data_IF_646378874677
#
_entry.id   IF_646378874677
#
_cell.length_a   1.000
_cell.length_b   1.000
_cell.length_c   1.000
_cell.angle_alpha   90.00
_cell.angle_beta   90.00
_cell.angle_gamma   90.00
#
_symmetry.space_group_name_H-M   'P 1'
#
loop_
_entity.id
_entity.type
_entity.pdbx_description
1 polymer ?
#
# COMPACT_ATOMS: atom_id res chain seq x y z
N UNK A 1 4.87 1.16 15.54
CA UNK A 1 4.44 0.09 14.37
C UNK A 1 3.61 -0.52 14.38
N UNK A 2 2.73 -0.84 13.52
CA UNK A 2 1.30 -2.04 13.56
C UNK A 2 2.19 -3.40 14.21
N UNK A 3 1.03 -4.07 14.64
CA UNK A 3 1.64 -5.74 14.56
C UNK A 3 1.82 -6.43 13.03
N UNK A 4 0.93 -5.73 11.85
CA UNK A 4 0.60 -6.41 11.08
C UNK A 4 1.78 -5.64 10.21
N UNK A 5 2.21 -4.64 9.90
CA UNK A 5 3.48 -4.54 9.49
C UNK A 5 5.10 -4.95 10.07
N UNK A 6 4.90 -5.35 11.44
CA UNK A 6 5.88 -6.11 11.94
C UNK A 6 5.89 -7.28 11.45
N UNK A 7 4.62 -8.54 10.91
CA UNK A 7 4.46 -9.52 11.23
C UNK A 7 5.11 -9.83 9.32
N UNK A 8 4.83 -8.75 8.77
CA UNK A 8 5.20 -8.70 7.09
C UNK A 8 6.54 -8.53 6.98
N UNK A 9 6.59 -7.88 7.60
CA UNK A 9 8.56 -7.46 7.70
C UNK A 9 9.30 -8.89 7.99
N UNK A 10 8.41 -9.82 8.84
CA UNK A 10 9.10 -10.67 9.74
C UNK A 10 9.14 -12.38 8.67
N UNK A 11 7.97 -12.50 8.40
CA UNK A 11 7.74 -13.35 7.41
C UNK A 11 8.58 -13.19 6.27
N UNK A 12 8.72 -12.59 5.38
CA UNK A 12 9.08 -12.31 4.21
C UNK A 12 10.95 -11.70 4.51
N UNK A 13 11.80 -12.55 3.41
CA UNK A 13 13.34 -12.42 3.33
C UNK A 13 13.13 -11.22 1.84
N UNK A 14 13.42 -10.19 1.87
CA UNK A 14 13.01 -9.27 0.34
C UNK A 14 14.58 -9.79 -0.47
N UNK A 15 14.03 -9.78 -1.83
CA UNK A 15 15.66 -10.02 -2.81
C UNK A 15 15.93 -8.45 -2.65
N UNK A 16 17.31 -8.70 -3.99
CA UNK A 16 17.59 -7.23 -3.95
C UNK A 16 17.13 -6.54 -4.47
N UNK A 17 16.14 -6.48 -5.38
CA UNK A 17 15.20 -5.85 -6.22
C UNK A 17 13.86 -5.51 -5.93
N UNK A 18 13.67 -4.76 -5.00
CA UNK A 18 12.41 -3.94 -4.41
C UNK A 18 11.61 -2.75 -5.32
N UNK A 19 10.58 -2.92 -4.86
CA UNK A 19 10.04 -1.70 -5.21
C UNK A 19 9.24 -0.74 -4.56
N UNK A 20 9.02 0.38 -4.76
CA UNK A 20 7.88 1.28 -3.61
C UNK A 20 7.32 2.23 -4.94
N UNK A 21 5.94 1.95 -4.45
CA UNK A 21 4.61 2.51 -5.30
C UNK A 21 3.79 3.35 -4.54
N UNK A 22 2.49 3.71 -4.58
CA UNK A 22 1.71 4.05 -4.72
C UNK A 22 0.13 2.82 -4.48
N UNK A 23 -0.24 2.37 -3.63
CA UNK A 23 -1.58 1.44 -3.59
C UNK A 23 -2.74 2.46 -3.15
N UNK A 24 -3.82 1.94 -4.12
CA UNK A 24 -5.34 2.76 -3.72
C UNK A 24 -6.20 1.83 -3.04
N UNK A 25 -6.09 2.15 -2.00
CA UNK A 25 -7.51 1.00 -1.31
C UNK A 25 -9.15 1.94 -1.92
N UNK A 26 -9.82 1.24 -2.06
CA UNK A 26 -11.17 1.50 -2.58
C UNK A 26 -11.80 2.40 -1.26
N UNK A 27 -12.37 3.34 -1.12
CA UNK A 27 -13.66 4.00 -0.20
C UNK A 27 -14.20 4.95 -0.53
N UNK A 28 -15.24 5.17 -0.48
CA UNK A 28 -16.14 6.12 -1.08
C UNK A 28 -16.98 6.81 0.22
N UNK A 29 -16.58 6.33 1.35
CA UNK A 29 -17.42 7.12 2.50
C UNK A 29 -16.94 8.33 2.75
N UNK A 30 -17.83 9.12 3.87
CA UNK A 30 -17.05 10.78 4.18
C UNK A 30 -16.02 10.60 5.51
N UNK A 31 -14.40 11.07 4.69
CA UNK A 31 -13.21 10.79 5.57
C UNK A 31 -12.50 11.98 5.14
N UNK A 32 -11.59 12.82 5.57
CA UNK A 32 -10.73 13.62 5.26
C UNK A 32 -9.51 13.16 4.58
N UNK A 33 -9.36 11.27 4.82
CA UNK A 33 -7.99 11.01 4.46
C UNK A 33 -8.49 10.19 3.56
N UNK A 34 -8.78 10.30 2.71
CA UNK A 34 -9.66 9.57 1.51
C UNK A 34 -8.71 10.81 0.07
N UNK A 35 -8.65 10.02 -0.67
CA UNK A 35 -7.87 11.30 -1.86
C UNK A 35 -8.26 10.72 -3.36
N UNK A 36 -8.77 11.71 -3.91
CA UNK A 36 -9.02 11.13 -6.03
C UNK A 36 -7.59 11.51 -6.51
N UNK A 37 -7.16 10.70 -6.80
CA UNK A 37 -6.80 10.54 -8.20
C UNK A 37 -6.95 9.79 -9.43
N UNK A 38 -7.07 11.23 -10.65
CA UNK A 38 -7.75 10.82 -11.77
C UNK A 38 -7.06 10.15 -12.92
N UNK A 39 -7.79 9.24 -13.83
CA UNK A 39 -6.84 8.81 -14.25
C UNK A 39 -6.15 6.80 -13.79
N UNK A 40 -6.50 6.75 -12.33
CA UNK A 40 -6.34 5.32 -11.99
C UNK A 40 -7.52 4.39 -12.48
N UNK A 41 -7.82 3.15 -12.27
CA UNK A 41 -8.82 2.69 -12.10
C UNK A 41 -9.65 2.36 -11.11
N UNK A 42 -9.47 2.53 -10.57
CA UNK A 42 -10.04 3.19 -8.79
C UNK A 42 -9.59 4.43 -8.25
N UNK A 43 -10.73 5.34 -8.82
CA UNK A 43 -9.39 6.72 -8.93
C UNK A 43 -9.63 7.62 -7.45
N UNK A 44 -10.97 6.81 -6.70
CA UNK A 44 -11.01 7.47 -4.89
C UNK A 44 -10.67 6.34 -4.04
N UNK A 45 -10.11 6.95 -2.97
CA UNK A 45 -9.87 5.75 -2.00
C UNK A 45 -8.72 6.48 -0.73
N UNK A 46 -8.38 5.57 -0.20
CA UNK A 46 -7.04 5.81 0.72
C UNK A 46 -5.76 5.20 -0.37
N UNK A 47 -4.90 6.54 -0.16
CA UNK A 47 -3.66 6.42 -0.85
C UNK A 47 -2.87 6.36 0.26
N UNK A 48 -2.10 4.74 -0.07
CA UNK A 48 -0.61 4.46 0.78
C UNK A 48 0.67 4.41 -0.20
N UNK A 49 1.39 4.95 0.39
CA UNK A 49 2.70 4.25 0.21
C UNK A 49 3.03 2.61 0.13
N UNK A 50 3.27 1.61 -0.42
CA UNK A 50 3.70 0.28 -0.58
C UNK A 50 5.20 0.20 -0.60
N UNK A 51 6.08 -0.99 0.56
CA UNK A 51 7.32 -1.50 -0.11
C UNK A 51 7.01 -2.74 -0.71
N UNK A 52 7.18 -3.42 -1.69
CA UNK A 52 7.03 -4.59 -2.21
C UNK A 52 8.11 -5.46 -2.96
N UNK A 53 8.08 -6.72 -2.55
CA UNK A 53 9.19 -7.74 -3.46
C UNK A 53 8.49 -8.77 -3.91
N UNK A 54 8.08 -8.74 -5.19
CA UNK A 54 7.53 -9.75 -6.19
C UNK A 54 6.16 -9.82 -5.87
N UNK A 55 5.50 -8.90 -4.96
CA UNK A 55 4.11 -8.64 -5.36
C UNK A 55 3.42 -9.19 -3.89
N UNK A 56 4.82 -9.21 -2.74
CA UNK A 56 4.39 -8.90 -1.20
C UNK A 56 5.03 -7.79 -0.66
N UNK A 57 3.70 -7.11 -0.32
CA UNK A 57 3.99 -5.74 1.00
C UNK A 57 4.74 -6.13 2.39
N UNK A 58 5.73 -5.69 2.20
CA UNK A 58 6.98 -5.38 3.76
C UNK A 58 6.34 -4.55 4.57
N UNK A 59 6.06 -2.97 3.62
CA UNK A 59 5.24 -2.30 4.82
C UNK A 59 4.71 -1.14 4.03
#
# INVERSE_FOLDING_TARGET
MSILRQKSAFYWLPSTNIAIDEIIIKFEGRTSQKVTIPGKPIPTGFKLFALSDKGYTLN
#
